data_IF_926508996594
#
_entry.id   IF_926508996594
#
_cell.length_a   1.000
_cell.length_b   1.000
_cell.length_c   1.000
_cell.angle_alpha   90.00
_cell.angle_beta   90.00
_cell.angle_gamma   90.00
#
_symmetry.space_group_name_H-M   'P 1'
#
loop_
_entity.id
_entity.type
_entity.pdbx_description
1 polymer ?
#
# COMPACT_ATOMS: atom_id res chain seq x y z
N UNK A 1 -14.63 -6.49 -3.91
CA UNK A 1 -14.02 -5.76 -2.45
C UNK A 1 -12.89 -6.41 -2.84
N UNK A 2 -12.09 -7.54 -2.81
CA UNK A 2 -10.24 -7.75 -2.51
C UNK A 2 -9.70 -7.34 -3.81
N UNK A 3 -9.96 -6.98 -5.11
CA UNK A 3 -9.68 -6.70 -5.82
C UNK A 3 -9.59 -5.24 -6.37
N UNK A 4 -10.38 -4.70 -5.60
CA UNK A 4 -10.64 -3.40 -5.15
C UNK A 4 -9.79 -2.84 -4.60
N UNK A 5 -9.26 -3.23 -3.50
CA UNK A 5 -8.23 -3.10 -2.66
C UNK A 5 -6.74 -3.37 -3.23
N UNK A 6 -6.72 -4.27 -4.15
CA UNK A 6 -5.70 -4.26 -4.75
C UNK A 6 -5.08 -3.38 -5.53
N UNK A 7 -5.85 -2.99 -6.70
CA UNK A 7 -6.16 -1.80 -7.29
C UNK A 7 -5.91 -0.50 -6.85
N UNK A 8 -5.93 -0.43 -5.07
CA UNK A 8 -6.10 0.58 -5.00
C UNK A 8 -4.54 0.75 -3.85
N UNK A 9 -3.94 -0.44 -3.62
CA UNK A 9 -2.75 -0.69 -3.16
C UNK A 9 -1.58 -0.27 -4.17
N UNK A 10 -1.86 -0.85 -5.43
CA UNK A 10 -1.28 -0.90 -6.75
C UNK A 10 -1.00 0.79 -6.93
N UNK A 11 -2.10 1.65 -7.32
CA UNK A 11 -2.03 2.97 -7.37
C UNK A 11 -1.51 3.85 -5.90
N UNK A 12 -1.85 3.26 -5.26
CA UNK A 12 -1.04 4.43 -3.68
C UNK A 12 0.57 3.90 -3.73
N UNK A 13 1.04 2.69 -3.64
CA UNK A 13 2.21 1.96 -3.51
C UNK A 13 3.30 2.00 -5.33
N UNK A 14 2.66 1.92 -6.17
CA UNK A 14 3.28 2.34 -7.19
C UNK A 14 4.51 3.39 -7.08
N UNK A 15 4.01 4.90 -7.42
CA UNK A 15 4.63 5.76 -7.57
C UNK A 15 5.55 6.14 -6.51
N UNK A 16 5.40 5.16 -4.72
CA UNK A 16 6.11 5.38 -3.75
C UNK A 16 6.92 4.46 -3.90
N UNK A 17 7.12 3.19 -4.10
CA UNK A 17 8.03 2.45 -4.25
C UNK A 17 9.02 2.17 -5.55
N UNK A 18 8.25 2.35 -6.77
CA UNK A 18 8.85 1.78 -7.99
C UNK A 18 9.56 3.40 -8.70
N UNK A 19 11.03 3.35 -7.94
CA UNK A 19 11.76 4.71 -8.28
C UNK A 19 12.94 4.31 -9.68
N UNK A 20 13.42 2.94 -9.50
CA UNK A 20 14.25 2.24 -10.25
C UNK A 20 14.00 2.13 -11.56
N UNK A 21 14.88 1.57 -12.62
CA UNK A 21 14.71 1.54 -14.07
C UNK A 21 13.76 0.48 -14.25
N UNK A 22 12.67 0.19 -14.80
CA UNK A 22 11.94 -1.02 -15.40
C UNK A 22 12.55 -2.40 -15.83
N UNK A 23 12.55 -3.32 -14.62
CA UNK A 23 13.29 -4.44 -15.35
C UNK A 23 12.03 -5.84 -15.60
N UNK A 24 12.60 -6.93 -15.83
CA UNK A 24 11.58 -8.38 -15.62
C UNK A 24 11.45 -8.25 -14.15
N UNK A 25 11.77 -7.62 -13.05
CA UNK A 25 11.91 -8.01 -11.53
C UNK A 25 11.69 -6.94 -10.74
N UNK A 26 10.73 -6.78 -9.96
CA UNK A 26 11.84 -5.89 -8.75
C UNK A 26 12.90 -5.82 -8.11
N UNK A 27 13.68 -5.03 -7.80
CA UNK A 27 14.73 -4.95 -6.65
C UNK A 27 14.43 -5.56 -5.23
N UNK A 28 15.17 -6.16 -4.46
CA UNK A 28 15.09 -6.76 -3.02
C UNK A 28 14.21 -4.75 -2.31
N UNK A 29 14.69 -3.99 -2.77
CA UNK A 29 14.13 -2.87 -1.79
C UNK A 29 13.13 -2.40 -2.60
N UNK A 30 12.57 -2.37 -3.99
CA UNK A 30 11.27 -1.97 -4.46
C UNK A 30 10.15 -3.04 -3.98
N UNK A 31 10.31 -4.50 -3.90
CA UNK A 31 9.54 -5.67 -3.28
C UNK A 31 9.14 -5.57 -1.41
N UNK A 32 10.65 -4.92 -0.82
CA UNK A 32 10.17 -4.55 0.50
C UNK A 32 9.57 -3.35 0.63
N UNK A 33 9.35 -2.70 0.15
CA UNK A 33 8.91 -1.42 0.15
C UNK A 33 7.46 -1.53 -0.34
N UNK A 34 6.97 -2.39 -1.48
CA UNK A 34 5.64 -2.25 -1.68
C UNK A 34 4.92 -3.12 -0.45
N UNK A 35 5.78 -4.40 0.20
CA UNK A 35 5.18 -4.68 0.74
C UNK A 35 4.59 -4.09 3.04
N UNK A 36 5.83 -3.31 2.80
CA UNK A 36 5.41 -2.13 4.03
C UNK A 36 4.32 -0.86 3.63
N UNK A 37 4.39 -1.16 2.53
CA UNK A 37 3.53 0.29 2.06
C UNK A 37 2.06 -0.42 2.11
N UNK A 38 1.79 -1.27 1.51
CA UNK A 38 0.44 -2.53 1.87
C UNK A 38 -0.03 -2.66 3.09
N UNK A 39 1.39 -3.24 4.07
CA UNK A 39 0.59 -2.99 5.51
C UNK A 39 0.58 -1.88 5.92
N UNK A 40 1.17 -0.63 5.73
CA UNK A 40 0.85 0.29 6.54
C UNK A 40 -0.16 1.36 6.25
N UNK A 41 -0.61 0.80 4.50
CA UNK A 41 -1.99 1.19 4.15
C UNK A 41 -3.20 0.79 4.83
N UNK A 42 -3.27 -0.76 4.78
CA UNK A 42 -4.15 -1.15 5.69
C UNK A 42 -4.52 -0.71 7.08
N UNK A 43 -3.01 -0.59 7.45
CA UNK A 43 -3.21 -0.35 9.27
C UNK A 43 -3.92 0.93 9.33
N UNK A 44 -3.50 2.36 8.62
CA UNK A 44 -3.94 3.62 8.64
C UNK A 44 -5.22 4.00 8.52
N UNK A 45 -5.64 2.78 7.30
CA UNK A 45 -6.74 3.20 7.05
C UNK A 45 -7.67 2.56 7.97
N UNK A 46 -7.87 1.34 8.73
CA UNK A 46 -8.04 0.90 9.70
C UNK A 46 -8.23 1.45 10.94
N UNK A 47 -7.63 2.19 11.57
CA UNK A 47 -7.23 3.16 12.76
C UNK A 47 -7.89 4.69 12.63
N UNK A 48 -8.10 5.20 10.98
CA UNK A 48 -8.50 6.02 10.54
C UNK A 48 -9.89 5.66 11.13
N UNK A 49 -10.57 4.56 10.36
CA UNK A 49 -12.11 4.51 10.62
C UNK A 49 -12.62 3.98 11.84
N UNK A 50 -11.34 3.27 12.63
CA UNK A 50 -11.84 3.23 13.97
C UNK A 50 -12.03 4.36 14.72
N UNK A 51 -11.29 5.64 14.67
CA UNK A 51 -11.38 7.11 15.25
C UNK A 51 -12.66 7.66 14.74
N UNK A 52 -12.99 7.43 13.52
CA UNK A 52 -14.62 8.15 12.86
C UNK A 52 -15.86 7.66 13.87
N UNK A 53 -15.72 6.11 14.03
CA UNK A 53 -16.43 5.11 14.77
C UNK A 53 -16.69 5.48 16.24
N UNK A 54 -15.60 5.80 16.76
CA UNK A 54 -15.36 6.26 18.68
C UNK A 54 -15.64 7.54 18.89
N UNK A 55 -15.54 8.41 17.44
CA UNK A 55 -16.33 9.84 17.73
C UNK A 55 -17.95 10.15 17.76
N UNK A 56 -18.55 8.95 17.68
CA UNK A 56 -20.07 8.81 17.77
C UNK A 56 -19.99 8.78 19.19
#
# INVERSE_FOLDING_TARGET
>A
MANEVVAKLTDVCWDKCITGSIGSSFSNSEASCLSNCAKRFLELKMLTMQRFSSSR
#
